data_IF_339016549502
#
_entry.id   IF_339016549502
#
_cell.length_a   1.000
_cell.length_b   1.000
_cell.length_c   1.000
_cell.angle_alpha   90.00
_cell.angle_beta   90.00
_cell.angle_gamma   90.00
#
_symmetry.space_group_name_H-M   'P 1'
#
loop_
_entity.id
_entity.type
_entity.pdbx_description
1 polymer ?
#
# COMPACT_ATOMS: atom_id res chain seq x y z
N UNK A 1 63.03 -45.76 -10.55
CA UNK A 1 61.90 -45.18 -9.59
C UNK A 1 62.56 -43.66 -9.04
N UNK A 2 61.01 -42.88 -8.40
CA UNK A 2 60.92 -41.88 -7.75
C UNK A 2 62.43 -40.93 -7.75
N UNK A 3 62.50 -39.76 -7.92
CA UNK A 3 62.28 -38.64 -7.51
C UNK A 3 61.68 -37.17 -8.47
N UNK A 4 60.45 -37.16 -8.78
CA UNK A 4 60.31 -36.09 -9.98
C UNK A 4 59.86 -34.69 -8.45
N UNK A 5 60.46 -33.96 -8.05
CA UNK A 5 60.19 -32.97 -7.48
C UNK A 5 61.23 -31.62 -7.63
N UNK A 6 60.52 -30.75 -7.23
CA UNK A 6 61.35 -29.01 -7.60
C UNK A 6 61.14 -28.57 -8.52
N UNK A 7 59.89 -27.73 -9.50
CA UNK A 7 60.45 -26.49 -9.51
C UNK A 7 58.76 -26.61 -10.24
N UNK A 8 57.96 -26.60 -9.19
CA UNK A 8 56.23 -25.72 -9.05
C UNK A 8 56.49 -24.59 -7.89
N UNK A 9 56.79 -23.48 -8.86
CA UNK A 9 57.05 -22.03 -8.15
C UNK A 9 56.85 -20.73 -9.05
N UNK A 10 55.65 -20.26 -8.90
CA UNK A 10 54.84 -19.30 -9.69
C UNK A 10 53.57 -20.20 -10.38
N UNK A 11 52.51 -20.06 -9.45
CA UNK A 11 50.84 -20.17 -10.07
C UNK A 11 50.10 -19.82 -8.70
N UNK A 12 50.83 -18.61 -7.91
CA UNK A 12 50.20 -18.15 -7.05
C UNK A 12 50.04 -16.47 -7.29
N UNK A 13 49.10 -16.53 -8.59
CA UNK A 13 48.60 -15.02 -8.11
C UNK A 13 47.18 -14.72 -9.05
N UNK A 14 46.63 -14.18 -8.36
CA UNK A 14 44.87 -13.52 -8.50
C UNK A 14 43.95 -14.36 -9.44
N UNK A 15 43.16 -14.88 -8.40
CA UNK A 15 41.46 -15.41 -8.48
C UNK A 15 41.27 -13.99 -7.86
N UNK A 16 41.16 -13.19 -8.49
CA UNK A 16 40.33 -11.78 -8.34
C UNK A 16 39.04 -12.29 -8.46
N UNK A 17 38.65 -12.42 -7.55
CA UNK A 17 36.79 -12.57 -7.08
C UNK A 17 36.38 -11.19 -7.19
N UNK A 18 36.14 -10.99 -8.73
CA UNK A 18 35.19 -9.95 -9.27
C UNK A 18 34.06 -10.14 -7.97
N UNK A 19 33.96 -9.94 -6.88
CA UNK A 19 32.77 -9.23 -5.72
C UNK A 19 31.75 -8.43 -7.17
N UNK A 20 30.24 -9.47 -7.23
CA UNK A 20 29.83 -8.87 -8.18
C UNK A 20 28.89 -7.28 -7.45
N UNK A 21 29.28 -6.21 -7.67
CA UNK A 21 28.77 -4.97 -7.25
C UNK A 21 27.62 -5.13 -7.51
N UNK A 22 26.52 -5.28 -6.14
CA UNK A 22 25.33 -5.20 -6.40
C UNK A 22 24.76 -4.16 -6.38
N UNK A 23 23.94 -4.06 -7.72
CA UNK A 23 23.60 -2.57 -8.06
C UNK A 23 22.31 -2.03 -6.96
N UNK A 24 22.28 -1.01 -6.37
CA UNK A 24 21.45 -0.50 -5.46
C UNK A 24 19.81 0.01 -6.40
N UNK A 25 19.17 -0.16 -5.78
CA UNK A 25 17.92 0.72 -6.50
C UNK A 25 17.43 1.94 -5.58
N UNK A 26 17.20 2.83 -5.87
CA UNK A 26 16.73 4.17 -5.06
C UNK A 26 15.08 4.40 -5.31
N UNK A 27 14.12 4.44 -4.16
CA UNK A 27 13.05 4.89 -4.84
C UNK A 27 12.82 6.30 -5.08
N UNK A 28 12.08 6.96 -6.00
CA UNK A 28 11.62 8.33 -5.54
C UNK A 28 9.93 8.86 -6.22
N UNK A 29 9.11 9.29 -5.81
CA UNK A 29 8.04 9.39 -6.16
C UNK A 29 7.50 10.67 -5.85
N UNK A 30 6.85 10.81 -7.07
CA UNK A 30 6.75 12.40 -7.56
C UNK A 30 4.92 12.25 -7.67
N UNK A 31 4.04 13.73 -7.94
CA UNK A 31 2.92 14.19 -8.08
C UNK A 31 2.49 14.35 -6.89
N UNK A 32 2.88 14.15 -5.91
CA UNK A 32 2.09 14.23 -4.52
C UNK A 32 2.65 15.41 -3.73
N UNK A 33 1.67 16.39 -2.86
CA UNK A 33 2.02 17.22 -2.07
C UNK A 33 1.31 17.19 -1.18
N UNK A 34 2.08 17.72 -0.03
CA UNK A 34 1.50 18.08 1.71
C UNK A 34 0.80 16.71 2.15
N UNK A 35 -0.36 16.50 2.79
CA UNK A 35 -0.62 15.59 3.28
C UNK A 35 -0.90 13.95 2.72
N UNK A 36 -0.85 14.02 1.28
CA UNK A 36 -1.11 13.07 0.27
C UNK A 36 0.46 12.60 0.35
N UNK A 37 1.70 13.29 0.37
CA UNK A 37 2.75 12.88 0.28
C UNK A 37 3.69 11.99 1.59
N UNK A 38 3.09 13.53 2.60
CA UNK A 38 3.68 12.37 3.79
C UNK A 38 2.82 10.94 4.19
N UNK A 39 1.35 10.97 3.89
CA UNK A 39 1.13 9.57 4.44
C UNK A 39 1.33 8.79 2.93
N UNK A 40 2.08 9.01 2.04
CA UNK A 40 2.09 8.24 1.07
C UNK A 40 4.37 7.50 1.56
N UNK A 41 4.84 8.62 1.58
CA UNK A 41 5.89 8.15 2.91
C UNK A 41 5.88 7.17 3.98
N UNK A 42 4.94 7.41 4.38
CA UNK A 42 4.73 6.54 5.71
C UNK A 42 4.48 5.07 5.43
N UNK A 43 3.78 5.30 4.46
CA UNK A 43 3.23 3.70 3.85
C UNK A 43 4.38 3.24 3.29
N UNK A 44 5.18 3.24 2.12
CA UNK A 44 6.20 2.95 1.81
C UNK A 44 7.73 3.20 2.58
N UNK A 45 7.56 3.51 3.42
CA UNK A 45 8.66 3.35 4.70
C UNK A 45 8.91 2.15 5.71
N UNK A 46 7.41 1.61 5.23
CA UNK A 46 7.23 0.39 6.07
C UNK A 46 8.22 -1.25 5.28
N UNK A 47 8.08 -0.46 3.59
CA UNK A 47 9.16 -1.72 3.02
C UNK A 47 10.56 -1.27 2.95
N UNK A 48 11.54 -2.11 3.53
CA UNK A 48 12.84 -1.83 3.80
C UNK A 48 13.87 -1.25 2.58
N UNK A 49 14.84 -0.88 2.50
CA UNK A 49 15.53 0.17 1.67
C UNK A 49 16.15 -1.26 0.67
N UNK A 50 16.52 -2.00 1.69
CA UNK A 50 17.37 -2.85 0.50
C UNK A 50 16.34 -4.06 -0.14
N UNK A 51 15.15 -3.71 0.33
CA UNK A 51 14.25 -4.71 -0.52
C UNK A 51 14.02 -3.78 -1.87
N UNK A 52 14.11 -2.58 -1.89
CA UNK A 52 14.52 -1.94 -3.37
C UNK A 52 14.39 -2.32 -4.63
N UNK A 53 14.38 -2.78 -5.45
CA UNK A 53 14.42 -3.37 -6.29
C UNK A 53 13.47 -2.95 -7.97
N UNK A 54 14.28 -3.42 -8.99
CA UNK A 54 13.15 -2.71 -10.46
C UNK A 54 12.00 -3.75 -11.13
N UNK A 55 12.24 -5.11 -10.15
CA UNK A 55 11.00 -5.63 -10.95
C UNK A 55 9.80 -5.96 -11.01
N UNK A 56 8.73 -6.24 -11.63
CA UNK A 56 7.56 -5.94 -11.91
C UNK A 56 6.97 -6.20 -10.39
N UNK A 57 7.44 -7.31 -9.42
CA UNK A 57 6.68 -7.88 -8.30
C UNK A 57 7.02 -6.82 -7.62
N UNK A 58 8.00 -6.12 -6.96
CA UNK A 58 7.95 -5.08 -6.51
C UNK A 58 7.80 -3.54 -7.00
N UNK A 59 7.05 -3.27 -8.20
CA UNK A 59 6.56 -2.06 -8.76
C UNK A 59 4.94 -2.25 -8.06
N UNK A 60 4.48 -3.40 -7.84
CA UNK A 60 3.14 -4.10 -8.14
C UNK A 60 2.91 -3.89 -6.47
N UNK A 61 3.80 -4.23 -5.83
CA UNK A 61 3.53 -4.30 -4.34
C UNK A 61 3.58 -2.54 -3.51
N UNK A 62 4.57 -1.68 -4.35
CA UNK A 62 4.91 -0.73 -3.96
C UNK A 62 3.40 -0.19 -4.65
N UNK A 63 2.86 -0.03 -5.87
CA UNK A 63 1.87 -0.10 -6.28
C UNK A 63 0.24 0.56 -5.45
N UNK A 64 0.43 -1.18 -4.68
CA UNK A 64 -0.72 -1.25 -3.69
C UNK A 64 -0.32 -0.49 -2.24
N UNK A 65 0.84 -0.22 -1.61
CA UNK A 65 0.52 0.92 -0.67
C UNK A 65 0.73 2.46 -0.98
N UNK A 66 0.98 2.27 -2.45
CA UNK A 66 1.03 4.21 -2.93
C UNK A 66 -0.85 4.18 -2.67
N UNK A 67 -1.44 2.98 -3.41
CA UNK A 67 -2.79 3.23 -3.11
C UNK A 67 -3.52 3.11 -1.80
N UNK A 68 -2.84 2.05 -1.20
CA UNK A 68 -3.87 2.26 -0.23
C UNK A 68 -3.45 3.42 0.80
N UNK A 69 -2.21 4.63 0.70
CA UNK A 69 -2.04 5.20 1.60
C UNK A 69 -3.09 6.39 0.79
N UNK A 70 -3.05 6.36 -0.38
CA UNK A 70 -4.09 7.77 -0.82
C UNK A 70 -5.53 7.25 -0.58
N UNK A 71 -6.35 5.99 -0.81
CA UNK A 71 -7.53 5.53 -0.55
C UNK A 71 -7.49 6.15 1.10
N UNK A 72 -6.47 6.24 2.29
CA UNK A 72 -7.19 6.61 3.30
C UNK A 72 -7.25 8.32 3.63
N UNK A 73 -6.81 8.55 2.66
CA UNK A 73 -7.04 10.33 2.29
C UNK A 73 -7.99 10.43 0.93
N UNK A 74 -8.65 9.66 0.93
CA UNK A 74 -10.34 9.64 0.14
C UNK A 74 -10.03 9.44 -1.26
N UNK A 75 -8.91 9.28 -2.06
CA UNK A 75 -8.02 9.16 -3.67
C UNK A 75 -8.19 7.57 -4.11
N UNK A 76 -9.16 7.03 -4.72
CA UNK A 76 -9.79 5.74 -4.92
C UNK A 76 -8.79 5.58 -6.10
N UNK A 77 -8.94 6.49 -7.21
CA UNK A 77 -8.57 6.19 -8.35
C UNK A 77 -7.63 7.13 -9.06
N UNK A 78 -6.02 6.79 -7.94
CA UNK A 78 -5.13 7.53 -8.65
C UNK A 78 -4.03 6.66 -10.05
N UNK A 79 -3.09 7.21 -10.52
CA UNK A 79 -2.98 6.77 -11.55
C UNK A 79 -1.10 6.67 -11.60
N UNK A 80 -0.79 5.57 -11.62
CA UNK A 80 0.66 5.39 -11.19
C UNK A 80 2.00 5.09 -11.99
N UNK A 81 2.68 5.62 -12.56
CA UNK A 81 3.47 5.13 -13.88
C UNK A 81 4.66 5.11 -13.19
N UNK A 82 5.36 3.70 -13.84
CA UNK A 82 6.60 3.64 -12.91
C UNK A 82 7.80 3.75 -14.26
N UNK A 83 9.11 4.56 -13.90
CA UNK A 83 9.82 4.89 -14.92
C UNK A 83 11.47 4.05 -13.93
N UNK A 84 12.10 3.27 -14.90
CA UNK A 84 13.60 3.13 -14.21
C UNK A 84 14.68 3.85 -14.88
N UNK A 85 15.25 4.38 -14.31
CA UNK A 85 16.07 5.34 -14.98
C UNK A 85 17.87 3.98 -14.48
N UNK A 86 18.70 3.99 -15.59
CA UNK A 86 20.19 3.41 -14.79
C UNK A 86 20.77 4.81 -13.95
N UNK A 87 21.71 4.85 -13.14
CA UNK A 87 22.63 6.00 -12.13
C UNK A 87 24.07 5.47 -11.91
N UNK A 88 24.57 5.07 -13.32
CA UNK A 88 25.83 4.32 -13.20
C UNK A 88 26.02 2.89 -13.23
N UNK A 89 26.24 2.34 -11.62
CA UNK A 89 26.21 0.96 -11.35
C UNK A 89 24.91 0.59 -11.09
N UNK A 90 23.98 1.65 -10.38
CA UNK A 90 22.55 1.87 -9.10
C UNK A 90 21.20 1.84 -10.77
N UNK A 91 20.26 1.69 -10.13
CA UNK A 91 18.94 2.24 -11.41
C UNK A 91 18.33 3.31 -9.81
N UNK A 92 17.37 3.97 -10.87
CA UNK A 92 16.40 4.82 -10.15
C UNK A 92 14.93 4.46 -10.15
N UNK A 93 14.32 3.99 -9.19
CA UNK A 93 13.09 3.52 -9.70
C UNK A 93 11.89 4.90 -9.17
N UNK A 94 11.15 5.42 -10.28
CA UNK A 94 10.19 6.49 -10.29
C UNK A 94 9.12 6.33 -9.99
N UNK A 95 8.65 6.07 -9.53
CA UNK A 95 6.61 6.40 -9.30
C UNK A 95 5.63 7.60 -9.64
N UNK A 96 6.09 8.01 -10.44
CA UNK A 96 4.74 9.42 -10.83
C UNK A 96 3.57 9.17 -10.87
N UNK A 97 3.09 9.79 -9.59
CA UNK A 97 1.75 9.29 -9.27
C UNK A 97 0.44 10.69 -9.62
N UNK A 98 -0.26 10.53 -9.88
CA UNK A 98 -1.49 11.35 -9.72
C UNK A 98 -3.02 11.41 -9.22
N UNK A 99 -2.66 11.94 -8.28
CA UNK A 99 -3.60 11.30 -6.92
C UNK A 99 -5.26 11.19 -7.30
N UNK A 100 -5.65 11.95 -8.49
CA UNK A 100 -6.82 12.35 -8.96
C UNK A 100 -7.68 12.81 -7.97
N UNK A 101 -8.96 13.14 -8.36
CA UNK A 101 -10.10 13.53 -7.55
C UNK A 101 -10.43 12.89 -6.38
N UNK A 102 -10.67 13.61 -5.58
CA UNK A 102 -11.26 13.29 -4.26
C UNK A 102 -12.43 12.34 -4.86
N UNK A 103 -12.48 11.15 -4.45
CA UNK A 103 -14.07 10.54 -4.55
C UNK A 103 -15.03 10.81 -3.52
N UNK A 104 -16.33 10.95 -4.40
CA UNK A 104 -17.32 11.62 -3.14
C UNK A 104 -18.21 10.08 -3.42
N UNK A 105 -19.32 10.00 -2.43
CA UNK A 105 -20.42 9.00 -2.38
C UNK A 105 -21.22 9.77 -3.10
N UNK A 106 -21.66 9.02 -4.15
CA UNK A 106 -22.71 9.80 -5.19
C UNK A 106 -24.21 9.05 -4.95
N UNK A 107 -24.33 8.27 -4.15
CA UNK A 107 -25.54 7.65 -3.28
C UNK A 107 -25.00 6.83 -2.60
N UNK A 108 -26.25 6.73 -1.29
CA UNK A 108 -25.79 6.08 -0.31
C UNK A 108 -27.21 5.52 -0.09
N UNK A 109 -27.56 4.30 0.29
CA UNK A 109 -28.89 3.67 0.28
C UNK A 109 -28.45 2.12 1.48
N UNK A 110 -28.75 2.73 2.81
CA UNK A 110 -28.41 2.23 3.79
C UNK A 110 -30.11 1.95 4.90
N UNK A 111 -30.83 0.65 4.55
CA UNK A 111 -32.08 0.25 4.90
C UNK A 111 -32.09 -0.49 5.79
N UNK A 112 -32.22 -0.08 7.09
CA UNK A 112 -32.65 -1.02 8.39
C UNK A 112 -33.77 -1.73 8.13
N UNK A 113 -33.44 -3.37 8.29
CA UNK A 113 -35.17 -4.22 8.21
C UNK A 113 -35.46 -4.60 9.75
N UNK A 114 -36.45 -5.02 10.09
CA UNK A 114 -37.06 -5.89 10.68
C UNK A 114 -37.02 -5.25 12.11
N UNK A 115 -36.63 -5.77 12.92
CA UNK A 115 -36.61 -4.54 14.42
C UNK A 115 -35.96 -3.46 14.58
N UNK A 116 -34.44 -3.36 13.71
CA UNK A 116 -33.67 -2.28 14.03
C UNK A 116 -34.14 -1.43 13.01
N UNK A 117 -35.48 -1.51 12.25
CA UNK A 117 -35.72 -0.10 11.68
C UNK A 117 -36.45 0.71 12.03
N UNK A 118 -36.93 0.89 14.03
CA UNK A 118 -37.40 1.53 14.55
C UNK A 118 -36.82 1.56 15.37
N UNK A 119 -35.71 1.02 15.44
CA UNK A 119 -34.47 1.55 16.68
C UNK A 119 -34.07 2.49 16.79
N UNK A 120 -33.65 3.40 17.89
CA UNK A 120 -33.34 4.41 17.98
C UNK A 120 -32.07 4.55 18.05
N UNK A 121 -30.79 3.18 18.55
CA UNK A 121 -29.91 3.52 18.01
C UNK A 121 -29.40 2.68 17.18
N UNK A 122 -30.16 1.87 16.39
CA UNK A 122 -29.53 1.95 14.66
C UNK A 122 -29.22 3.03 13.82
N UNK A 123 -30.74 3.80 13.94
CA UNK A 123 -30.99 5.01 13.27
C UNK A 123 -30.00 6.04 13.11
N UNK A 124 -29.73 5.92 14.62
CA UNK A 124 -28.82 7.37 14.71
C UNK A 124 -26.83 7.23 14.41
N UNK A 125 -26.72 5.16 14.63
CA UNK A 125 -25.91 4.59 14.11
C UNK A 125 -25.39 4.84 12.65
N UNK A 126 -26.62 4.80 11.57
CA UNK A 126 -26.64 5.14 10.28
C UNK A 126 -26.25 6.35 9.64
N UNK A 127 -27.23 7.90 10.85
CA UNK A 127 -27.33 9.12 10.53
C UNK A 127 -25.75 9.50 10.46
N UNK A 128 -24.97 8.93 11.88
CA UNK A 128 -23.25 9.37 11.87
C UNK A 128 -22.18 8.45 11.38
N UNK A 129 -22.97 7.59 10.55
CA UNK A 129 -21.80 6.98 9.88
C UNK A 129 -20.82 8.00 8.79
N UNK A 130 -21.07 9.20 8.81
CA UNK A 130 -20.88 9.81 7.62
C UNK A 130 -20.32 9.29 6.20
N UNK A 131 -21.29 8.50 5.78
CA UNK A 131 -21.64 7.66 4.32
C UNK A 131 -22.49 8.50 3.68
N UNK A 132 -23.07 9.52 3.76
CA UNK A 132 -23.84 10.40 3.08
C UNK A 132 -23.72 10.97 1.66
N UNK A 133 -24.62 11.63 1.24
CA UNK A 133 -24.25 11.91 0.47
C UNK A 133 -23.03 13.00 -0.04
N UNK A 134 -22.31 13.19 -1.39
CA UNK A 134 -21.46 14.08 -1.21
C UNK A 134 -20.59 14.29 -0.22
N UNK A 135 -19.82 13.17 1.00
CA UNK A 135 -19.36 12.77 1.44
C UNK A 135 -18.21 12.37 0.61
N UNK A 136 -16.85 12.72 0.81
CA UNK A 136 -15.66 11.96 0.84
C UNK A 136 -15.57 10.25 1.42
N UNK A 137 -15.55 9.26 -0.29
CA UNK A 137 -15.68 8.26 -0.12
C UNK A 137 -14.84 7.35 1.41
N UNK A 138 -14.82 7.13 2.32
CA UNK A 138 -13.91 6.06 3.30
C UNK A 138 -14.11 4.71 3.28
N UNK A 139 -12.86 3.77 3.01
CA UNK A 139 -13.84 2.83 3.70
C UNK A 139 -13.70 2.35 4.71
N UNK A 140 -12.91 2.55 5.65
CA UNK A 140 -12.61 2.44 6.58
C UNK A 140 -14.05 3.11 7.25
N UNK A 141 -14.85 4.04 7.24
CA UNK A 141 -15.86 4.20 7.80
C UNK A 141 -17.40 3.44 7.65
N UNK A 142 -16.74 2.29 5.92
CA UNK A 142 -17.78 1.55 5.96
C UNK A 142 -17.73 0.09 6.31
N UNK A 143 -16.26 -0.12 6.97
CA UNK A 143 -15.93 -1.12 7.58
C UNK A 143 -16.63 -1.23 9.36
N UNK A 144 -16.34 0.33 9.64
CA UNK A 144 -16.42 0.99 11.12
C UNK A 144 -17.80 0.78 11.18
N UNK A 145 -18.55 0.99 10.09
CA UNK A 145 -20.17 1.02 10.11
C UNK A 145 -21.00 -0.12 10.17
N UNK A 146 -20.45 -1.43 9.46
CA UNK A 146 -21.12 -2.74 9.60
C UNK A 146 -20.16 -3.17 11.01
N UNK A 147 -19.17 -3.33 11.52
CA UNK A 147 -18.61 -3.39 12.46
C UNK A 147 -19.27 -2.83 13.91
N UNK A 148 -19.49 -1.57 13.94
CA UNK A 148 -20.66 -1.23 14.67
C UNK A 148 -22.03 -1.78 14.84
N UNK A 149 -22.58 -2.20 13.49
CA UNK A 149 -24.13 -2.79 13.82
C UNK A 149 -23.91 -4.17 14.18
N UNK A 150 -22.67 -4.67 13.78
CA UNK A 150 -22.77 -6.27 14.42
C UNK A 150 -23.18 -5.95 15.65
N UNK A 151 -22.10 -5.21 16.61
CA UNK A 151 -21.48 -4.88 17.92
C UNK A 151 -23.07 -4.28 18.70
N UNK A 152 -24.08 -3.81 18.00
CA UNK A 152 -24.96 -2.99 18.14
C UNK A 152 -26.04 -4.47 18.33
N UNK A 153 -26.02 -4.84 17.44
CA UNK A 153 -27.16 -6.06 17.61
C UNK A 153 -26.87 -7.18 18.65
N UNK A 154 -25.53 -7.29 18.39
CA UNK A 154 -25.13 -8.46 19.86
C UNK A 154 -25.33 -8.14 20.86
N UNK A 155 -25.25 -6.87 21.72
CA UNK A 155 -25.22 -5.83 22.60
C UNK A 155 -27.15 -6.25 23.25
N UNK A 156 -27.85 -5.76 21.68
CA UNK A 156 -29.69 -5.53 22.22
C UNK A 156 -30.60 -7.16 21.87
N UNK A 157 -30.05 -7.96 21.59
CA UNK A 157 -30.04 -9.36 21.35
C UNK A 157 -30.39 -9.96 19.80
N UNK A 158 -30.13 -8.85 19.31
CA UNK A 158 -30.43 -9.18 17.80
C UNK A 158 -29.29 -10.44 17.04
N UNK A 159 -29.86 -11.85 17.63
CA UNK A 159 -28.68 -12.90 17.26
C UNK A 159 -28.67 -13.25 15.50
N UNK A 160 -30.01 -13.06 15.05
CA UNK A 160 -30.30 -13.60 13.58
C UNK A 160 -29.87 -12.28 12.50
N UNK A 161 -29.54 -11.31 13.43
CA UNK A 161 -28.91 -10.00 12.33
C UNK A 161 -27.88 -10.04 10.90
N UNK A 162 -28.03 -9.87 9.90
CA UNK A 162 -27.03 -9.88 8.97
C UNK A 162 -26.85 -8.19 8.20
N UNK A 163 -25.96 -8.36 7.16
CA UNK A 163 -25.45 -7.19 6.60
C UNK A 163 -24.68 -7.71 5.53
#
# INVERSE_FOLDING_TARGET
MKKVLLRYTVAAMVLSAAVPAMAKTTLNIKGLKGSLEDNVEAYVSAIPKQDYNTSLRFQEQLEKEIRDALKALGRYNPTINFHVKEDGKNYRLTADVNPGPKTVIASSNITLEGMAKDDPDFIELVRNSGLGLGKTLNHGKYEALKSALSSLALRKGYFDARW
#
